data_IF_961959152189
#
_entry.id   IF_961959152189
#
_cell.length_a   1.000
_cell.length_b   1.000
_cell.length_c   1.000
_cell.angle_alpha   90.00
_cell.angle_beta   90.00
_cell.angle_gamma   90.00
#
_symmetry.space_group_name_H-M   'P 1'
#
loop_
_entity.id
_entity.type
_entity.pdbx_description
1 polymer ?
#
# COMPACT_ATOMS: atom_id res chain seq x y z
N UNK A 1 33.52 13.55 -3.90
CA UNK A 1 32.49 13.97 -3.53
C UNK A 1 31.20 14.12 -4.89
N UNK A 2 30.22 13.94 -4.73
CA UNK A 2 29.31 12.98 -3.47
C UNK A 2 28.95 11.98 -4.85
N UNK A 3 28.49 10.63 -5.04
CA UNK A 3 27.88 9.69 -3.84
C UNK A 3 26.24 9.83 -4.60
N UNK A 4 25.61 9.28 -5.70
CA UNK A 4 24.29 9.14 -5.92
C UNK A 4 24.12 7.24 -6.08
N UNK A 5 23.66 6.80 -4.85
CA UNK A 5 23.57 5.49 -4.81
C UNK A 5 21.89 5.36 -5.12
N UNK A 6 22.18 4.76 -6.45
CA UNK A 6 20.69 4.15 -6.80
C UNK A 6 21.01 2.97 -7.39
N UNK A 7 19.97 1.85 -6.78
CA UNK A 7 19.59 0.94 -7.93
C UNK A 7 20.63 -0.33 -7.54
N UNK A 8 20.17 -0.93 -6.13
CA UNK A 8 20.69 -2.53 -5.86
C UNK A 8 19.25 -3.53 -5.94
N UNK A 9 18.63 -2.95 -8.08
CA UNK A 9 18.06 -4.23 -8.22
C UNK A 9 19.39 -4.76 -9.14
N UNK A 10 19.68 -5.63 -7.86
CA UNK A 10 21.12 -6.46 -8.61
C UNK A 10 19.95 -7.50 -9.43
N UNK A 11 20.51 -6.75 -11.48
CA UNK A 11 19.74 -7.86 -12.28
C UNK A 11 20.68 -8.80 -12.56
N UNK A 12 20.67 -9.82 -11.53
CA UNK A 12 21.44 -11.77 -11.01
C UNK A 12 21.72 -11.68 -13.11
N UNK A 13 23.08 -11.60 -13.39
CA UNK A 13 23.93 -12.01 -14.36
C UNK A 13 23.56 -13.85 -13.89
N UNK A 14 22.84 -14.53 -14.34
CA UNK A 14 21.82 -16.11 -13.89
C UNK A 14 22.42 -16.13 -15.52
N UNK A 15 23.47 -16.49 -15.79
CA UNK A 15 23.48 -17.89 -16.65
C UNK A 15 22.36 -18.84 -17.38
N UNK A 16 21.74 -18.95 -18.61
CA UNK A 16 20.55 -19.34 -18.90
C UNK A 16 20.28 -20.95 -18.34
N UNK A 17 21.48 -21.53 -18.04
CA UNK A 17 22.00 -23.22 -17.53
C UNK A 17 20.97 -23.20 -16.31
N UNK A 18 20.47 -22.61 -15.46
CA UNK A 18 20.32 -22.60 -14.19
C UNK A 18 18.79 -22.45 -13.79
N UNK A 19 17.75 -22.19 -14.58
CA UNK A 19 16.59 -21.93 -14.74
C UNK A 19 15.84 -23.11 -14.86
N UNK A 20 14.59 -23.04 -14.00
CA UNK A 20 13.78 -24.47 -13.98
C UNK A 20 12.97 -24.08 -15.65
N UNK A 21 13.04 -25.24 -16.20
CA UNK A 21 12.47 -25.25 -18.01
C UNK A 21 11.13 -24.08 -18.05
N UNK A 22 10.85 -23.56 -18.17
CA UNK A 22 9.58 -22.27 -17.91
C UNK A 22 9.17 -22.03 -19.20
N UNK A 23 8.94 -22.89 -19.82
CA UNK A 23 8.02 -22.51 -21.32
C UNK A 23 7.03 -21.25 -21.55
N UNK A 24 7.02 -20.26 -20.19
CA UNK A 24 5.84 -19.30 -20.21
C UNK A 24 6.91 -18.10 -20.73
N UNK A 25 8.50 -17.97 -20.42
CA UNK A 25 9.51 -17.09 -20.49
C UNK A 25 10.08 -17.24 -22.16
N UNK A 26 9.89 -16.12 -22.78
CA UNK A 26 10.70 -16.74 -24.09
C UNK A 26 11.04 -14.82 -24.21
N UNK A 27 12.20 -15.21 -24.66
CA UNK A 27 13.17 -13.93 -25.26
C UNK A 27 12.86 -13.54 -26.67
N UNK A 28 12.55 -12.72 -27.22
CA UNK A 28 12.46 -12.09 -27.99
C UNK A 28 13.45 -11.96 -29.18
N UNK A 29 13.39 -11.60 -30.25
CA UNK A 29 14.73 -11.81 -31.24
C UNK A 29 15.94 -10.68 -31.36
N UNK A 30 14.97 -9.35 -30.23
CA UNK A 30 16.14 -8.44 -29.78
C UNK A 30 16.34 -8.50 -28.53
N UNK A 31 16.67 -9.85 -27.84
CA UNK A 31 16.88 -9.67 -26.35
C UNK A 31 15.87 -9.45 -25.33
N UNK A 32 15.14 -8.99 -25.48
CA UNK A 32 14.23 -8.53 -24.26
C UNK A 32 13.02 -9.82 -23.62
N UNK A 33 13.08 -10.53 -22.75
CA UNK A 33 12.15 -11.13 -21.94
C UNK A 33 10.66 -11.05 -21.63
N UNK A 34 9.95 -11.88 -22.67
CA UNK A 34 8.71 -11.78 -22.90
C UNK A 34 7.88 -13.02 -21.93
N UNK A 35 6.79 -12.66 -21.22
CA UNK A 35 6.27 -13.27 -20.34
C UNK A 35 4.66 -13.75 -20.87
N UNK A 36 4.61 -14.97 -21.26
CA UNK A 36 3.08 -15.20 -21.53
C UNK A 36 2.39 -14.89 -20.53
N UNK A 37 1.15 -14.47 -20.49
CA UNK A 37 -0.08 -14.33 -20.11
C UNK A 37 -0.20 -16.14 -19.53
N UNK A 38 -0.29 -16.41 -18.03
CA UNK A 38 -0.58 -17.39 -17.33
C UNK A 38 -2.11 -17.46 -17.98
N UNK A 39 -2.45 -19.14 -18.06
CA UNK A 39 -4.19 -19.10 -18.53
C UNK A 39 -5.34 -18.73 -17.07
N UNK A 40 -6.08 -18.33 -16.33
CA UNK A 40 -6.71 -18.36 -15.27
C UNK A 40 -7.04 -19.55 -15.52
N UNK A 41 -6.63 -19.51 -13.80
CA UNK A 41 -7.03 -21.17 -12.64
C UNK A 41 -8.26 -21.24 -12.65
N UNK A 42 -9.40 -22.37 -13.31
CA UNK A 42 -9.95 -22.56 -13.24
C UNK A 42 -10.85 -22.53 -11.70
N UNK A 43 -11.29 -22.41 -11.13
CA UNK A 43 -12.44 -21.76 -10.51
C UNK A 43 -12.69 -23.04 -9.79
N UNK A 44 -12.26 -23.46 -8.05
CA UNK A 44 -12.78 -24.66 -7.81
C UNK A 44 -13.86 -24.65 -7.71
N UNK A 45 -14.93 -26.02 -7.48
CA UNK A 45 -16.11 -26.41 -7.75
C UNK A 45 -16.73 -25.91 -6.25
N UNK A 46 -15.68 -25.88 -5.32
CA UNK A 46 -15.88 -25.65 -3.76
C UNK A 46 -15.78 -24.75 -3.13
N UNK A 47 -15.80 -23.46 -4.49
CA UNK A 47 -15.20 -21.46 -3.92
C UNK A 47 -15.95 -21.40 -2.90
N UNK A 48 -17.68 -21.54 -2.83
CA UNK A 48 -18.34 -21.31 -2.53
C UNK A 48 -18.77 -21.72 -1.47
N UNK A 49 -18.34 -23.14 -0.75
CA UNK A 49 -18.33 -23.78 0.60
C UNK A 49 -17.75 -22.84 1.23
N UNK A 50 -16.31 -22.89 0.45
CA UNK A 50 -15.34 -21.99 1.36
C UNK A 50 -15.19 -21.21 1.61
N UNK A 51 -15.91 -20.13 0.97
CA UNK A 51 -16.44 -18.85 1.30
C UNK A 51 -17.23 -18.91 2.71
N UNK A 52 -17.97 -19.09 2.30
CA UNK A 52 -19.14 -19.60 3.38
C UNK A 52 -18.62 -19.83 4.79
N UNK A 53 -17.45 -21.23 4.77
CA UNK A 53 -16.84 -21.28 6.03
C UNK A 53 -16.11 -20.36 6.81
N UNK A 54 -15.21 -19.79 5.58
CA UNK A 54 -14.51 -18.58 5.77
C UNK A 54 -15.09 -17.76 6.64
N UNK A 55 -16.13 -17.10 6.16
CA UNK A 55 -17.06 -16.10 6.76
C UNK A 55 -17.74 -16.42 7.93
N UNK A 56 -18.27 -17.66 8.23
CA UNK A 56 -18.74 -18.11 9.37
C UNK A 56 -17.78 -18.12 10.81
N UNK A 57 -16.76 -18.42 10.38
CA UNK A 57 -15.33 -18.11 11.08
C UNK A 57 -14.76 -16.55 11.15
N UNK A 58 -14.80 -15.74 10.46
CA UNK A 58 -14.60 -14.48 10.19
C UNK A 58 -14.93 -13.25 11.61
N UNK A 59 -14.72 -13.17 12.25
CA UNK A 59 -15.48 -12.62 13.38
C UNK A 59 -16.02 -11.27 13.04
N UNK A 60 -16.77 -10.19 13.72
CA UNK A 60 -16.80 -8.53 13.30
C UNK A 60 -15.83 -7.71 14.05
N UNK A 61 -14.89 -6.93 12.78
CA UNK A 61 -14.30 -6.17 13.65
C UNK A 61 -14.18 -4.85 12.61
N UNK A 62 -14.07 -3.77 13.77
CA UNK A 62 -13.97 -2.47 13.29
C UNK A 62 -12.63 -2.36 12.12
N UNK A 63 -13.12 -1.82 11.31
CA UNK A 63 -11.98 -1.00 10.29
C UNK A 63 -10.83 -0.26 11.28
N UNK A 64 -10.96 0.63 11.98
CA UNK A 64 -10.18 1.75 12.86
C UNK A 64 -9.47 0.03 13.52
N UNK A 65 -10.02 -0.63 14.28
CA UNK A 65 -8.98 -2.22 14.87
C UNK A 65 -8.04 -2.60 13.90
N UNK A 66 -8.13 -3.06 12.67
CA UNK A 66 -7.71 -3.34 12.09
C UNK A 66 -6.57 -2.24 11.49
N UNK A 67 -6.85 -1.50 11.51
CA UNK A 67 -5.70 -0.28 10.84
C UNK A 67 -4.80 -0.49 12.29
N UNK A 68 -5.47 -0.44 13.22
CA UNK A 68 -4.63 -0.26 14.58
C UNK A 68 -3.73 -1.86 15.15
N UNK A 69 -4.20 -2.97 14.13
CA UNK A 69 -3.39 -3.93 15.01
C UNK A 69 -2.62 -4.22 13.93
N UNK A 70 -2.70 -3.62 12.16
CA UNK A 70 -1.89 -3.65 11.05
C UNK A 70 -0.64 -2.78 11.73
N UNK A 71 -1.23 -1.45 12.03
CA UNK A 71 0.30 -0.66 12.74
C UNK A 71 1.10 -1.11 13.60
N UNK A 72 0.27 -1.72 14.61
CA UNK A 72 1.31 -2.59 15.62
C UNK A 72 2.29 -3.76 15.67
N UNK A 73 1.91 -4.28 14.31
CA UNK A 73 2.60 -5.88 14.00
C UNK A 73 3.69 -4.90 13.02
N UNK A 74 3.56 -4.22 11.95
CA UNK A 74 4.59 -3.84 11.44
C UNK A 74 5.34 -2.17 11.51
N UNK A 75 3.98 -1.13 11.99
CA UNK A 75 4.88 0.32 12.46
C UNK A 75 4.66 0.89 11.21
N UNK A 76 3.27 0.61 9.96
CA UNK A 76 3.42 0.99 8.65
C UNK A 76 3.37 2.75 8.79
N UNK A 77 2.96 3.51 9.99
CA UNK A 77 2.81 4.61 10.06
C UNK A 77 4.17 5.37 9.82
N UNK A 78 5.60 4.50 10.34
CA UNK A 78 7.12 5.02 10.14
C UNK A 78 7.28 5.81 8.90
N UNK A 79 6.37 5.00 7.76
CA UNK A 79 6.37 5.52 6.31
C UNK A 79 5.69 5.92 5.44
N UNK A 80 5.17 6.57 6.51
CA UNK A 80 4.31 8.01 6.48
C UNK A 80 4.72 9.23 7.03
N UNK A 81 6.08 9.21 7.11
CA UNK A 81 6.40 10.26 7.97
C UNK A 81 7.13 11.14 7.10
N UNK A 82 7.14 12.50 7.25
CA UNK A 82 8.63 13.41 6.28
C UNK A 82 9.57 12.89 6.30
N UNK A 83 10.57 13.04 5.49
CA UNK A 83 11.97 12.70 5.05
C UNK A 83 12.77 12.93 6.40
N UNK A 84 13.74 12.08 6.70
CA UNK A 84 14.02 11.95 7.60
C UNK A 84 15.04 13.41 8.09
N UNK A 85 14.96 14.00 8.95
CA UNK A 85 15.14 15.09 9.66
C UNK A 85 14.07 16.20 10.33
N UNK A 86 13.06 16.09 9.19
CA UNK A 86 11.54 16.31 9.72
C UNK A 86 10.48 16.28 10.61
N UNK A 87 11.13 15.94 11.64
CA UNK A 87 10.03 15.05 12.67
C UNK A 87 8.80 15.71 13.17
N UNK A 88 7.74 15.34 12.73
CA UNK A 88 6.38 16.30 12.94
C UNK A 88 6.47 16.07 14.38
N UNK A 89 6.62 17.45 15.15
CA UNK A 89 6.14 17.46 16.48
C UNK A 89 4.71 17.33 16.76
N UNK A 90 4.14 16.32 15.97
CA UNK A 90 3.01 15.74 16.32
C UNK A 90 2.82 15.23 17.54
N UNK A 91 2.54 15.67 18.57
CA UNK A 91 1.97 14.72 19.78
C UNK A 91 0.82 13.85 19.33
N UNK A 92 1.43 12.33 19.62
CA UNK A 92 0.88 11.71 19.67
C UNK A 92 0.27 10.91 17.98
N UNK A 93 1.53 10.91 17.19
CA UNK A 93 1.69 10.65 15.92
C UNK A 93 0.66 9.83 15.62
N UNK A 94 0.46 8.49 15.75
CA UNK A 94 -0.32 7.47 15.20
C UNK A 94 -1.42 7.59 15.23
N UNK A 95 -2.21 8.02 16.58
CA UNK A 95 -4.12 8.21 15.86
C UNK A 95 -4.22 9.04 15.02
N UNK A 96 -2.93 9.80 15.29
CA UNK A 96 -3.84 11.35 13.98
C UNK A 96 -3.64 10.49 12.60
N UNK A 97 -2.41 9.66 12.18
CA UNK A 97 -1.86 8.88 11.23
C UNK A 97 -2.74 8.12 10.91
N UNK A 98 -3.77 7.19 12.09
CA UNK A 98 -4.90 6.50 11.80
C UNK A 98 -6.30 6.69 11.68
N UNK A 99 -6.72 8.70 12.13
CA UNK A 99 -7.68 8.75 11.55
C UNK A 99 -7.48 9.65 10.07
N UNK A 100 -6.18 9.55 9.87
CA UNK A 100 -6.20 10.16 8.60
C UNK A 100 -6.31 8.81 7.50
N UNK A 101 -5.75 7.68 7.49
CA UNK A 101 -6.09 6.83 6.35
C UNK A 101 -7.20 6.40 6.55
N UNK A 102 -7.96 6.20 7.91
CA UNK A 102 -9.50 5.69 7.41
C UNK A 102 -10.58 6.86 7.57
N UNK A 103 -10.28 8.43 7.65
CA UNK A 103 -11.27 9.32 7.01
C UNK A 103 -11.21 9.54 5.36
N UNK A 104 -9.99 9.42 4.89
CA UNK A 104 -9.53 9.40 3.86
C UNK A 104 -10.21 8.31 2.96
N UNK A 105 -9.95 7.10 3.57
CA UNK A 105 -10.18 5.57 3.10
C UNK A 105 -11.43 5.19 2.71
N UNK A 106 -12.23 5.97 3.58
CA UNK A 106 -13.76 5.64 4.08
C UNK A 106 -14.42 7.26 3.12
N UNK A 107 -13.84 7.50 2.61
CA UNK A 107 -14.45 9.11 1.46
C UNK A 107 -14.89 10.53 2.61
N UNK A 108 -15.01 9.87 4.41
CA UNK A 108 -15.32 11.14 4.68
C UNK A 108 -14.56 12.56 4.88
N UNK A 109 -13.35 12.82 4.25
CA UNK A 109 -12.64 14.34 4.14
C UNK A 109 -12.33 14.11 5.58
N UNK A 110 -11.22 15.43 5.28
CA UNK A 110 -10.97 15.79 7.16
C UNK A 110 -11.85 16.84 7.70
N UNK A 111 -12.84 17.31 6.63
CA UNK A 111 -14.03 17.79 8.16
C UNK A 111 -14.54 17.55 8.82
N UNK A 112 -15.23 16.02 7.74
CA UNK A 112 -16.19 15.05 8.87
C UNK A 112 -15.76 14.52 9.96
N UNK A 113 -14.21 13.65 9.34
CA UNK A 113 -13.67 12.75 10.30
C UNK A 113 -13.26 13.48 11.79
N UNK A 114 -12.50 15.50 11.42
CA UNK A 114 -12.15 16.09 12.24
C UNK A 114 -13.27 16.24 13.64
N UNK A 115 -14.80 16.36 12.97
CA UNK A 115 -15.95 16.57 13.66
C UNK A 115 -16.09 15.74 14.54
N UNK A 116 -16.25 14.46 14.05
CA UNK A 116 -16.58 12.93 14.58
C UNK A 116 -15.39 12.40 15.62
N UNK A 117 -14.04 13.05 15.62
CA UNK A 117 -12.98 12.38 16.41
C UNK A 117 -12.59 13.14 17.78
N UNK A 118 -13.99 14.14 18.10
CA UNK A 118 -13.67 14.90 19.49
C UNK A 118 -12.26 15.72 20.11
N UNK A 119 -11.64 16.06 18.96
CA UNK A 119 -10.77 16.70 18.63
C UNK A 119 -9.47 15.87 19.02
N UNK A 120 -9.52 14.43 18.19
CA UNK A 120 -7.71 13.92 18.50
C UNK A 120 -7.17 14.25 16.99
N UNK A 121 -7.76 14.79 16.24
CA UNK A 121 -7.60 15.34 14.78
C UNK A 121 -8.00 16.46 14.54
N UNK A 122 -7.75 17.67 14.26
CA UNK A 122 -8.32 18.84 13.13
C UNK A 122 -8.24 18.86 12.10
N UNK A 123 -9.04 19.22 10.91
CA UNK A 123 -9.03 19.16 9.51
C UNK A 123 -8.09 19.57 8.93
N UNK A 124 -7.08 21.02 9.90
CA UNK A 124 -6.34 21.35 9.07
C UNK A 124 -5.16 20.68 9.49
N UNK A 125 -4.86 19.71 10.34
CA UNK A 125 -3.90 18.69 10.92
C UNK A 125 -4.12 17.55 9.92
N UNK A 126 -5.21 17.13 9.44
CA UNK A 126 -5.51 16.39 8.50
C UNK A 126 -5.18 16.69 7.00
N UNK A 127 -5.76 17.59 6.77
CA UNK A 127 -5.04 17.50 5.11
C UNK A 127 -3.71 18.16 5.22
N UNK A 128 -2.99 18.49 5.76
CA UNK A 128 -1.70 18.58 6.71
C UNK A 128 -0.95 17.23 6.17
N UNK A 129 -1.48 16.26 6.69
CA UNK A 129 -1.20 14.77 6.71
C UNK A 129 -1.05 13.98 5.38
N UNK A 130 -2.19 14.71 5.05
CA UNK A 130 -2.94 14.00 3.45
C UNK A 130 -1.96 14.60 2.49
N UNK A 131 -1.82 16.13 1.72
CA UNK A 131 -0.99 16.81 1.43
C UNK A 131 0.60 16.26 1.46
N UNK A 132 1.24 16.07 2.68
CA UNK A 132 2.52 15.36 2.93
C UNK A 132 2.70 13.88 2.78
N UNK A 133 1.54 12.95 1.82
CA UNK A 133 1.65 11.49 1.71
C UNK A 133 0.91 11.13 0.06
N UNK A 134 -0.11 12.19 0.08
CA UNK A 134 -0.56 12.30 -1.91
C UNK A 134 -0.13 12.94 -2.43
N UNK A 135 0.76 13.17 -3.24
CA UNK A 135 1.11 13.95 -4.43
C UNK A 135 0.45 13.75 -5.37
N UNK A 136 -0.33 14.97 -5.92
CA UNK A 136 -0.96 14.42 -7.65
C UNK A 136 -0.08 13.84 -8.55
N UNK A 137 1.44 13.52 -8.14
CA UNK A 137 2.58 13.01 -9.27
C UNK A 137 2.82 11.73 -9.07
N UNK A 138 1.48 10.98 -8.24
CA UNK A 138 2.12 9.42 -8.55
C UNK A 138 0.27 9.03 -8.24
N UNK A 139 -0.33 9.97 -9.45
CA UNK A 139 -2.08 9.14 -9.68
C UNK A 139 -1.62 9.63 -11.25
N UNK A 140 -1.66 8.29 -11.95
CA UNK A 140 -1.68 8.59 -13.45
C UNK A 140 -2.36 8.95 -14.35
N UNK A 141 -3.68 9.26 -13.76
CA UNK A 141 -5.03 8.86 -14.12
C UNK A 141 -5.60 10.62 -14.38
N UNK A 142 -5.29 11.27 -13.87
CA UNK A 142 -5.89 12.85 -14.40
C UNK A 142 -5.01 13.56 -15.23
N UNK A 143 -3.81 13.08 -16.14
CA UNK A 143 -2.90 14.01 -17.05
C UNK A 143 -3.12 13.16 -18.07
N UNK A 144 -4.12 13.22 -19.02
CA UNK A 144 -4.42 12.99 -20.13
C UNK A 144 -6.46 13.78 -20.12
N UNK A 145 -5.95 14.86 -20.71
CA UNK A 145 -7.31 15.23 -21.01
C UNK A 145 -7.09 17.20 -21.85
#
# INVERSE_FOLDING_TARGET
MVTTVMSAVKFCNLSVDTMPDNSDLTLTADGHPHLKRAPGRKKPEDLEDFRLAVKAHLPERHLLDMLKHAHYRIGYTRHFGPPPGHDPKLADDTRRYLMAIFGYGCGLGAKQTAQHTRGIVTPHGMKRINDQHATLKDIPILTEN
#
